data_IF_008700452026
#
_entry.id   IF_008700452026
#
_cell.length_a   1.000
_cell.length_b   1.000
_cell.length_c   1.000
_cell.angle_alpha   90.00
_cell.angle_beta   90.00
_cell.angle_gamma   90.00
#
_symmetry.space_group_name_H-M   'P 1'
#
loop_
_entity.id
_entity.type
_entity.pdbx_description
1 polymer ?
#
# COMPACT_ATOMS: atom_id res chain seq x y z
N UNK A 1 24.28 45.26 13.07
CA UNK A 1 24.35 43.51 12.88
C UNK A 1 23.74 42.64 12.76
N UNK A 2 23.19 42.39 11.58
CA UNK A 2 21.37 41.94 10.96
C UNK A 2 22.19 40.51 11.03
N UNK A 3 21.21 39.75 11.96
CA UNK A 3 21.10 37.98 11.64
C UNK A 3 19.74 37.86 10.70
N UNK A 4 20.48 37.16 9.61
CA UNK A 4 19.90 36.89 8.95
C UNK A 4 18.48 35.47 9.52
N UNK A 5 17.59 35.31 10.03
CA UNK A 5 16.75 34.04 9.92
C UNK A 5 16.42 33.74 8.50
N UNK A 6 17.21 32.51 8.42
CA UNK A 6 16.81 31.53 7.53
C UNK A 6 15.42 30.68 7.66
N UNK A 7 14.46 31.36 7.00
CA UNK A 7 13.28 30.18 7.05
C UNK A 7 13.32 29.33 6.74
N UNK A 8 13.09 28.07 7.63
CA UNK A 8 13.00 26.70 6.69
C UNK A 8 11.47 27.08 6.55
N UNK A 9 11.79 26.86 5.58
CA UNK A 9 10.26 26.64 4.90
C UNK A 9 10.08 25.12 5.22
N UNK A 10 9.05 24.96 6.15
CA UNK A 10 8.68 23.71 5.99
C UNK A 10 8.02 23.11 4.65
N UNK A 11 8.86 21.94 4.15
CA UNK A 11 8.22 21.01 3.07
C UNK A 11 6.83 20.50 3.04
N UNK A 12 6.12 21.43 2.81
CA UNK A 12 4.65 21.08 1.68
C UNK A 12 4.72 19.85 1.67
N UNK A 13 4.06 18.98 2.89
CA UNK A 13 3.84 17.60 1.88
C UNK A 13 3.05 17.53 0.51
N UNK A 14 3.58 17.13 -0.42
CA UNK A 14 3.13 17.75 -2.05
C UNK A 14 1.09 16.68 -1.95
N UNK A 15 0.30 16.94 -1.90
CA UNK A 15 -1.09 16.41 -2.12
C UNK A 15 -1.00 15.46 -3.14
N UNK A 16 -0.74 14.54 -3.17
CA UNK A 16 -1.16 13.40 -4.93
C UNK A 16 -2.76 13.63 -5.07
N UNK A 17 -2.62 13.64 -6.68
CA UNK A 17 -4.04 14.06 -6.93
C UNK A 17 -4.18 12.18 -7.50
N UNK A 18 -4.95 11.30 -6.59
CA UNK A 18 -4.78 9.94 -7.05
C UNK A 18 -6.32 9.84 -8.00
N UNK A 19 -6.06 8.49 -8.35
CA UNK A 19 -7.54 7.97 -8.76
C UNK A 19 -8.12 7.51 -7.49
N UNK A 20 -9.25 8.03 -7.78
CA UNK A 20 -10.05 7.53 -6.65
C UNK A 20 -11.09 6.08 -7.19
N UNK A 21 -10.04 5.29 -6.42
CA UNK A 21 -10.49 3.74 -6.69
C UNK A 21 -11.50 3.40 -5.23
N UNK A 22 -12.76 2.96 -5.35
CA UNK A 22 -13.39 2.01 -4.94
C UNK A 22 -12.08 0.87 -3.30
N UNK A 23 -12.22 1.14 -2.15
CA UNK A 23 -11.57 0.31 -0.98
C UNK A 23 -11.70 -1.36 -1.79
N UNK A 24 -12.23 -2.43 -2.75
CA UNK A 24 -12.31 -3.35 -2.73
C UNK A 24 -11.38 -3.49 -4.10
N UNK A 25 -11.30 -2.23 -4.81
CA UNK A 25 -11.48 -2.29 -6.78
C UNK A 25 -9.98 -2.81 -6.98
N UNK A 26 -9.14 -2.90 -6.40
CA UNK A 26 -7.87 -3.34 -6.79
C UNK A 26 -7.92 -4.80 -6.39
N UNK A 27 -8.17 -4.84 -5.24
CA UNK A 27 -8.49 -6.67 -5.03
C UNK A 27 -8.84 -7.29 -6.00
N UNK A 28 -10.21 -6.62 -6.24
CA UNK A 28 -10.88 -7.23 -7.01
C UNK A 28 -10.17 -7.52 -8.51
N UNK A 29 -9.90 -6.83 -9.32
CA UNK A 29 -8.91 -6.50 -9.95
C UNK A 29 -7.80 -7.39 -10.13
N UNK A 30 -6.97 -8.01 -9.18
CA UNK A 30 -6.19 -8.50 -8.76
C UNK A 30 -6.39 -10.16 -8.95
N UNK A 31 -7.85 -10.85 -7.80
CA UNK A 31 -8.47 -12.00 -8.20
C UNK A 31 -8.58 -12.28 -9.10
N UNK A 32 -9.14 -11.57 -10.28
CA UNK A 32 -9.90 -11.86 -11.30
C UNK A 32 -8.92 -12.23 -12.30
N UNK A 33 -7.38 -12.05 -11.91
CA UNK A 33 -6.65 -12.43 -12.68
C UNK A 33 -5.48 -14.03 -12.49
N UNK A 34 -6.33 -14.88 -11.68
CA UNK A 34 -6.06 -15.78 -10.76
C UNK A 34 -6.69 -16.55 -11.75
N UNK A 35 -6.13 -17.80 -12.16
CA UNK A 35 -6.35 -18.94 -12.81
C UNK A 35 -6.75 -20.06 -12.21
N UNK A 36 -6.52 -20.23 -10.68
CA UNK A 36 -7.13 -21.20 -10.37
C UNK A 36 -8.34 -21.08 -9.73
N UNK A 37 -9.69 -21.94 -10.03
CA UNK A 37 -10.84 -21.69 -9.87
C UNK A 37 -11.30 -21.61 -8.25
N UNK A 38 -10.51 -22.68 -7.22
CA UNK A 38 -10.65 -22.33 -5.99
C UNK A 38 -10.26 -21.63 -5.34
N UNK A 39 -8.89 -21.05 -5.83
CA UNK A 39 -8.37 -19.76 -4.80
C UNK A 39 -8.90 -18.57 -5.36
N UNK A 40 -9.63 -18.26 -6.45
CA UNK A 40 -10.40 -17.54 -6.82
C UNK A 40 -11.55 -17.31 -6.30
N UNK A 41 -12.22 -18.27 -5.75
CA UNK A 41 -13.39 -18.35 -5.22
C UNK A 41 -12.89 -18.48 -3.37
N UNK A 42 -12.03 -18.66 -3.29
CA UNK A 42 -11.79 -18.24 -1.72
C UNK A 42 -11.62 -16.52 -1.57
N UNK A 43 -10.75 -16.09 -2.45
CA UNK A 43 -10.32 -14.89 -2.57
C UNK A 43 -11.78 -13.76 -2.61
N UNK A 44 -12.63 -14.41 -3.60
CA UNK A 44 -14.25 -13.79 -3.45
C UNK A 44 -14.88 -13.99 -1.93
N UNK A 45 -14.31 -14.87 -1.94
CA UNK A 45 -15.23 -15.07 -0.11
C UNK A 45 -14.93 -13.80 0.77
N UNK A 46 -13.47 -13.52 0.43
CA UNK A 46 -13.07 -12.69 1.32
C UNK A 46 -13.05 -11.32 0.83
N UNK A 47 -14.32 -10.81 -0.20
CA UNK A 47 -13.79 -9.42 -0.35
C UNK A 47 -14.67 -8.47 0.31
N UNK A 48 -15.76 -8.98 0.86
CA UNK A 48 -16.43 -8.27 2.08
C UNK A 48 -15.22 -7.85 3.50
N UNK A 49 -14.49 -8.76 3.79
CA UNK A 49 -13.46 -8.68 5.17
C UNK A 49 -12.46 -7.73 4.59
N UNK A 50 -12.47 -7.80 3.28
CA UNK A 50 -11.17 -6.66 2.88
C UNK A 50 -11.51 -5.94 2.85
N UNK A 51 -12.82 -4.96 2.20
CA UNK A 51 -13.48 -4.47 2.08
C UNK A 51 -13.31 -3.30 3.36
N UNK A 52 -14.30 -3.90 4.19
CA UNK A 52 -14.03 -3.33 5.71
C UNK A 52 -12.75 -3.08 6.54
N UNK A 53 -11.55 -4.06 6.53
CA UNK A 53 -10.19 -3.79 6.32
C UNK A 53 -9.90 -2.24 5.79
N UNK A 54 -10.40 -2.02 4.55
CA UNK A 54 -9.66 -0.94 3.98
C UNK A 54 -10.33 -0.07 4.28
N UNK A 55 -11.70 -0.18 4.53
CA UNK A 55 -13.11 1.58 4.97
C UNK A 55 -12.17 1.50 6.28
N UNK A 56 -12.00 0.65 7.49
CA UNK A 56 -11.46 1.02 8.67
C UNK A 56 -9.96 1.66 8.04
N UNK A 57 -9.32 1.29 7.49
CA UNK A 57 -7.84 1.87 7.33
C UNK A 57 -8.06 3.46 6.05
N UNK A 58 -9.05 3.77 6.03
CA UNK A 58 -9.10 5.20 5.12
C UNK A 58 -9.63 6.26 6.29
N UNK A 59 -10.86 5.44 7.17
CA UNK A 59 -10.85 6.46 8.25
C UNK A 59 -10.00 7.02 9.22
N UNK A 60 -9.21 5.47 9.59
CA UNK A 60 -7.94 6.04 10.39
C UNK A 60 -6.99 6.67 9.78
N UNK A 61 -6.46 6.47 9.03
CA UNK A 61 -5.92 7.61 8.13
C UNK A 61 -6.17 9.25 7.59
N UNK A 62 -7.34 9.27 8.08
CA UNK A 62 -8.10 10.59 7.70
C UNK A 62 -8.25 11.10 9.29
N UNK A 63 -8.12 10.05 10.12
CA UNK A 63 -8.17 10.77 11.91
C UNK A 63 -6.70 10.37 11.83
N UNK A 64 -5.80 10.38 11.62
CA UNK A 64 -4.05 10.52 11.86
C UNK A 64 -3.89 9.04 12.64
N UNK A 65 -4.89 8.26 12.65
CA UNK A 65 -5.12 7.02 14.05
C UNK A 65 -4.28 5.72 13.03
N UNK A 66 -4.21 5.63 12.24
CA UNK A 66 -3.29 4.18 12.23
C UNK A 66 -2.76 3.17 12.23
N UNK A 67 -2.15 4.04 13.50
CA UNK A 67 -1.34 3.46 15.04
C UNK A 67 -2.28 2.29 15.79
N UNK A 68 -3.18 2.88 15.71
CA UNK A 68 -4.69 1.74 16.68
C UNK A 68 -4.89 0.58 15.53
N UNK A 69 -4.60 0.61 14.46
CA UNK A 69 -4.71 -0.88 13.85
C UNK A 69 -3.68 -1.78 14.22
N UNK A 70 -4.21 -3.15 14.67
CA UNK A 70 -3.88 -4.01 14.89
C UNK A 70 -2.57 -4.69 14.13
N UNK A 71 -1.74 -5.23 13.78
CA UNK A 71 -0.86 -5.11 13.32
C UNK A 71 -1.03 -7.07 13.41
N UNK A 72 -0.58 -8.05 12.20
CA UNK A 72 -0.35 -9.51 12.38
C UNK A 72 0.98 -9.55 12.36
N UNK A 73 1.37 -10.20 13.82
CA UNK A 73 2.46 -10.51 14.33
C UNK A 73 2.87 -12.23 14.03
N UNK A 74 4.12 -12.03 13.32
CA UNK A 74 4.18 -13.45 12.62
C UNK A 74 5.50 -13.96 13.10
N UNK A 75 6.08 -14.90 13.85
CA UNK A 75 7.00 -15.49 14.01
C UNK A 75 8.09 -16.00 12.39
N UNK A 76 9.38 -16.33 12.50
CA UNK A 76 9.99 -16.51 11.17
C UNK A 76 9.85 -17.80 10.48
N UNK A 77 9.36 -17.44 9.21
CA UNK A 77 8.89 -18.64 8.55
C UNK A 77 7.12 -19.48 8.76
N UNK A 78 6.61 -18.31 9.44
CA UNK A 78 5.40 -19.10 9.64
C UNK A 78 4.77 -18.33 8.39
N UNK A 79 3.34 -18.71 8.26
CA UNK A 79 2.50 -18.20 7.11
C UNK A 79 0.75 -18.66 7.78
N UNK A 80 0.42 -17.76 8.65
CA UNK A 80 -1.05 -18.01 8.96
C UNK A 80 -1.99 -17.96 7.91
N UNK A 81 -3.20 -18.09 8.25
CA UNK A 81 -4.29 -17.92 7.66
C UNK A 81 -4.93 -16.88 8.17
N UNK A 82 -5.09 -15.99 7.31
CA UNK A 82 -5.57 -14.57 7.63
C UNK A 82 -6.94 -14.13 7.57
N UNK A 83 -7.53 -14.50 6.50
CA UNK A 83 -9.13 -14.58 6.43
C UNK A 83 -9.65 -15.85 5.50
N UNK A 84 -10.80 -16.27 5.66
CA UNK A 84 -11.32 -16.98 4.46
C UNK A 84 -10.95 -18.34 4.46
N UNK A 85 -9.74 -18.86 5.06
CA UNK A 85 -8.59 -19.70 5.02
C UNK A 85 -7.28 -19.52 3.71
N UNK A 86 -7.83 -18.00 3.56
CA UNK A 86 -6.38 -17.59 2.82
C UNK A 86 -4.88 -16.92 3.79
N UNK A 87 -3.95 -17.51 3.61
CA UNK A 87 -3.10 -17.66 4.01
C UNK A 87 -2.14 -15.98 3.54
N UNK A 88 -1.55 -15.76 4.40
CA UNK A 88 -0.96 -14.49 4.49
C UNK A 88 -0.27 -14.19 3.04
N UNK A 89 1.04 -15.01 3.02
CA UNK A 89 1.46 -15.54 1.47
C UNK A 89 0.63 -15.37 0.02
N UNK A 90 -0.25 -15.33 0.21
CA UNK A 90 -1.70 -15.60 -0.81
C UNK A 90 -1.73 -13.80 -0.96
N UNK A 91 -2.65 -13.59 0.53
CA UNK A 91 -2.46 -11.93 0.16
C UNK A 91 -1.52 -10.60 -0.44
N UNK A 92 -0.38 -11.23 -0.19
CA UNK A 92 1.07 -10.67 -0.17
C UNK A 92 1.90 -10.53 -1.83
N UNK A 93 1.26 -12.63 -2.21
CA UNK A 93 1.45 -12.45 -3.37
C UNK A 93 0.30 -11.55 -4.77
N UNK A 94 -1.07 -11.37 -4.04
CA UNK A 94 -1.73 -10.46 -4.52
C UNK A 94 -0.75 -8.88 -4.84
N UNK A 95 0.10 -8.37 -4.63
CA UNK A 95 1.09 -7.09 -4.67
C UNK A 95 2.04 -7.41 -5.73
N UNK A 96 2.86 -8.57 -5.10
CA UNK A 96 3.84 -8.98 -5.59
C UNK A 96 3.57 -9.66 -7.05
N UNK A 97 2.68 -10.23 -7.24
CA UNK A 97 2.61 -10.60 -8.99
C UNK A 97 1.95 -10.19 -9.59
N UNK A 98 0.40 -10.48 -8.68
CA UNK A 98 -0.64 -9.87 -9.61
C UNK A 98 -1.45 -7.76 -10.12
N UNK A 99 -0.75 -7.60 -9.13
CA UNK A 99 -0.31 -6.00 -9.11
C UNK A 99 0.89 -5.68 -9.99
N UNK A 100 2.15 -6.15 -9.71
CA UNK A 100 3.40 -6.08 -10.41
C UNK A 100 3.44 -6.37 -11.66
N UNK A 101 3.32 -7.81 -11.98
CA UNK A 101 3.74 -8.32 -12.84
C UNK A 101 2.32 -8.95 -13.80
N UNK A 102 0.55 -8.55 -13.44
CA UNK A 102 -0.45 -9.06 -14.32
C UNK A 102 -0.38 -8.02 -15.23
N UNK A 103 -0.84 -7.43 -16.33
CA UNK A 103 -1.79 -6.50 -17.23
C UNK A 103 -2.91 -5.51 -16.30
N UNK A 104 -3.79 -5.86 -15.97
CA UNK A 104 -4.98 -5.18 -15.44
C UNK A 104 -4.17 -4.83 -14.07
N UNK A 105 -3.48 -5.54 -13.19
CA UNK A 105 -2.79 -4.92 -11.95
C UNK A 105 -1.95 -4.35 -12.21
N UNK A 106 -0.76 -4.14 -12.86
CA UNK A 106 -0.07 -3.31 -13.39
C UNK A 106 -0.62 -1.83 -14.01
N UNK A 107 -1.72 -1.98 -14.76
CA UNK A 107 -2.56 -0.88 -14.96
C UNK A 107 -2.71 0.84 -13.78
N UNK A 108 -3.16 -0.63 -12.63
CA UNK A 108 -3.71 0.36 -11.29
C UNK A 108 -2.10 0.64 -10.77
N UNK A 109 -1.35 -0.11 -10.72
CA UNK A 109 0.10 0.84 -9.87
C UNK A 109 0.99 1.63 -11.01
N UNK A 110 0.90 1.39 -11.90
CA UNK A 110 1.57 2.41 -12.95
C UNK A 110 0.67 3.79 -12.73
N UNK A 111 -0.70 3.86 -12.57
CA UNK A 111 -1.80 4.74 -12.26
C UNK A 111 -1.23 5.98 -10.95
N UNK A 112 -1.36 5.09 -9.95
CA UNK A 112 -0.47 5.11 -8.82
C UNK A 112 0.63 5.80 -8.41
N UNK A 113 1.75 5.27 -9.71
CA UNK A 113 3.05 6.04 -9.62
C UNK A 113 2.97 6.72 -9.97
N UNK A 114 2.27 7.35 -11.59
CA UNK A 114 1.92 8.63 -12.42
C UNK A 114 1.48 9.51 -11.58
N UNK A 115 0.72 9.22 -10.48
CA UNK A 115 0.29 10.25 -9.76
C UNK A 115 1.28 11.52 -9.17
N UNK A 116 2.54 11.07 -8.72
CA UNK A 116 3.45 11.61 -8.15
C UNK A 116 4.14 12.70 -8.89
N UNK A 117 4.25 12.82 -10.24
CA UNK A 117 4.75 14.14 -10.68
C UNK A 117 5.87 14.17 -11.11
N UNK A 118 6.63 12.74 -11.09
CA UNK A 118 7.91 12.69 -11.06
C UNK A 118 8.89 13.01 -9.60
N UNK A 119 7.89 13.80 -8.43
CA UNK A 119 8.26 14.33 -7.50
C UNK A 119 8.15 12.80 -6.01
N UNK A 120 9.31 12.01 -5.54
CA UNK A 120 9.20 11.22 -4.62
C UNK A 120 8.63 12.17 -3.34
N UNK A 121 7.06 12.04 -2.79
CA UNK A 121 6.67 12.66 -1.87
C UNK A 121 7.35 12.61 -0.55
N UNK A 122 8.19 11.42 -0.38
CA UNK A 122 8.68 10.94 1.16
C UNK A 122 10.02 11.89 1.42
N UNK A 123 10.60 12.03 0.11
CA UNK A 123 11.56 12.77 0.52
C UNK A 123 11.92 14.88 -0.20
N UNK A 124 10.58 14.90 -0.33
CA UNK A 124 10.04 16.14 -0.66
C UNK A 124 10.29 16.62 -2.06
N UNK A 125 10.61 15.86 -2.80
CA UNK A 125 11.23 15.40 -4.47
C UNK A 125 11.98 15.28 -5.04
N UNK A 126 13.14 14.95 -4.16
CA UNK A 126 14.82 14.87 -4.37
C UNK A 126 14.99 13.99 -4.97
N UNK A 127 14.13 12.60 -5.04
CA UNK A 127 14.25 11.32 -5.65
C UNK A 127 12.90 11.52 -6.86
N UNK A 128 12.93 10.59 -8.19
CA UNK A 128 12.40 10.64 -8.36
C UNK A 128 11.46 8.55 -8.60
N UNK A 129 10.24 8.77 -7.77
CA UNK A 129 9.45 7.84 -7.83
C UNK A 129 9.89 6.87 -8.65
N UNK A 130 9.96 5.62 -8.55
CA UNK A 130 10.10 4.04 -9.50
C UNK A 130 9.51 3.34 -8.85
N UNK A 131 8.94 3.13 -7.67
CA UNK A 131 8.21 2.28 -6.92
C UNK A 131 6.82 2.60 -6.25
N UNK A 132 6.23 1.50 -5.89
CA UNK A 132 5.69 1.37 -4.58
C UNK A 132 5.76 1.40 -3.80
N UNK A 133 5.99 2.08 -2.46
CA UNK A 133 6.11 1.61 -1.20
C UNK A 133 4.95 1.44 -0.22
N UNK A 134 4.61 0.55 0.40
CA UNK A 134 3.09 -0.04 1.58
C UNK A 134 3.07 0.58 2.69
N UNK A 135 2.62 2.27 2.99
CA UNK A 135 2.48 2.90 4.11
C UNK A 135 2.49 1.92 5.56
N UNK A 136 1.53 1.28 5.44
CA UNK A 136 1.81 -0.13 6.55
C UNK A 136 2.19 -1.01 5.84
N UNK A 137 3.09 -1.73 6.81
CA UNK A 137 3.75 -2.66 5.48
C UNK A 137 3.44 -4.14 5.29
N UNK A 138 2.93 -4.62 4.01
CA UNK A 138 1.95 -5.87 3.34
C UNK A 138 2.53 -6.89 4.48
N UNK A 139 3.38 -6.98 4.86
CA UNK A 139 4.19 -8.33 5.72
C UNK A 139 3.34 -8.41 7.06
N UNK A 140 2.79 -7.44 7.73
CA UNK A 140 2.19 -7.03 8.88
C UNK A 140 0.57 -6.72 8.85
N UNK A 141 -0.07 -6.10 7.50
CA UNK A 141 -0.95 -5.64 6.94
C UNK A 141 -1.29 -6.17 5.94
N UNK A 142 -1.36 -7.88 5.81
CA UNK A 142 -1.48 -8.10 4.15
C UNK A 142 -2.49 -8.21 3.80
N UNK A 143 -4.08 -7.93 4.39
CA UNK A 143 -5.04 -7.25 3.88
C UNK A 143 -5.43 -6.45 3.33
N UNK A 144 -4.13 -5.39 3.34
CA UNK A 144 -4.11 -4.05 2.20
C UNK A 144 -2.64 -3.73 1.71
N UNK A 145 -2.58 -5.01 1.44
CA UNK A 145 -1.10 -5.49 0.51
C UNK A 145 -1.17 -4.53 -1.07
N UNK A 146 -2.95 -4.50 -1.95
CA UNK A 146 -3.12 -4.54 -2.24
C UNK A 146 -3.87 -2.96 -2.34
N UNK A 147 -4.66 -2.54 -1.48
CA UNK A 147 -5.21 -1.36 -1.12
C UNK A 147 -4.60 0.00 -1.76
N UNK A 148 -4.86 1.11 -2.81
CA UNK A 148 -4.31 1.81 -3.33
C UNK A 148 -4.06 3.07 -2.84
N UNK A 149 -4.73 2.98 -1.19
CA UNK A 149 -4.57 4.64 -0.50
C UNK A 149 -3.41 3.53 0.50
N UNK A 150 -3.41 2.61 0.51
CA UNK A 150 -1.73 2.19 1.37
C UNK A 150 -1.00 2.31 0.97
N UNK A 151 -0.69 2.65 -0.56
CA UNK A 151 0.70 2.41 -1.83
C UNK A 151 0.81 4.11 -1.81
N UNK A 152 2.21 4.21 -1.78
CA UNK A 152 2.77 5.44 -1.97
C UNK A 152 3.95 5.43 -2.92
N UNK A 153 4.03 6.14 -3.46
CA UNK A 153 4.99 6.21 -4.83
C UNK A 153 6.32 7.18 -4.15
N UNK A 154 7.32 5.90 -4.09
CA UNK A 154 8.43 6.16 -3.54
C UNK A 154 9.75 6.38 -4.44
N UNK A 155 10.84 6.84 -4.56
CA UNK A 155 12.12 6.93 -5.00
C UNK A 155 13.25 5.61 -4.18
N UNK A 156 13.94 5.10 -4.82
CA UNK A 156 14.62 4.08 -4.12
C UNK A 156 15.54 4.20 -2.95
N UNK A 157 15.58 5.13 -2.68
CA UNK A 157 16.81 5.53 -1.79
C UNK A 157 15.18 5.36 -0.71
N UNK A 158 14.54 6.12 -0.35
CA UNK A 158 13.05 6.31 0.38
C UNK A 158 12.81 4.68 0.78
N UNK A 159 12.47 4.04 -0.63
CA UNK A 159 11.75 2.67 -0.02
C UNK A 159 13.12 1.34 0.58
N UNK A 160 14.38 2.36 0.13
CA UNK A 160 15.07 0.91 0.81
C UNK A 160 15.63 1.55 2.71
N UNK A 161 15.70 2.41 2.76
CA UNK A 161 15.79 3.07 4.02
C UNK A 161 15.05 3.25 4.87
N UNK A 162 13.82 2.66 4.46
CA UNK A 162 12.35 2.64 5.38
C UNK A 162 12.19 1.37 6.35
N UNK A 163 13.09 0.68 5.46
CA UNK A 163 13.44 -1.30 6.08
C UNK A 163 12.18 -1.45 6.60
N UNK A 164 11.85 -1.96 7.74
CA UNK A 164 9.93 -3.20 7.98
C UNK A 164 9.86 -2.75 8.98
N UNK A 165 9.74 -0.74 9.55
CA UNK A 165 9.19 -0.43 10.72
C UNK A 165 7.74 -0.81 11.21
N UNK A 166 6.91 -0.96 12.17
CA UNK A 166 5.64 -1.26 11.95
C UNK A 166 5.00 0.22 12.25
N UNK A 167 5.88 1.32 13.04
CA UNK A 167 5.17 2.69 12.57
C UNK A 167 6.43 3.34 12.55
N UNK A 168 6.07 4.50 11.31
CA UNK A 168 6.80 5.44 11.58
C UNK A 168 6.61 6.92 12.01
#
# INVERSE_FOLDING_TARGET
SAFSRSRFEGSVMKRLSRPDYAPEYAYGVCISAIIDEEERNRMMAAIGDIKDTAVNFIERAIAGSTYELPPLIVGRGENPVVVAGIRKSELVRLYEYYMVQRPLGREIYDSILVAADDSCPTCGGIGHPRSLDHYLPKANYPKLSVLPQNLIPACRDCNTDKGNPLFT
#
